data_IF_785529595936
#
_entry.id   IF_785529595936
#
_cell.length_a   1.000
_cell.length_b   1.000
_cell.length_c   1.000
_cell.angle_alpha   90.00
_cell.angle_beta   90.00
_cell.angle_gamma   90.00
#
_symmetry.space_group_name_H-M   'P 1'
#
loop_
_entity.id
_entity.type
_entity.pdbx_description
1 polymer ?
#
# COMPACT_ATOMS: atom_id res chain seq x y z
N UNK A 1 -21.05 -0.67 -15.23
CA UNK A 1 -21.31 -1.33 -13.54
C UNK A 1 -21.67 0.31 -12.42
N UNK A 2 -22.28 0.42 -11.55
CA UNK A 2 -22.26 1.05 -10.80
C UNK A 2 -21.86 0.47 -9.46
N UNK A 3 -20.09 0.74 -9.38
CA UNK A 3 -19.28 0.14 -8.01
C UNK A 3 -19.44 1.23 -7.04
N UNK A 4 -19.08 0.32 -5.89
CA UNK A 4 -19.29 1.28 -4.44
C UNK A 4 -18.01 0.45 -3.89
N UNK A 5 -16.61 1.72 -3.54
CA UNK A 5 -15.46 1.53 -2.60
C UNK A 5 -15.56 1.60 -1.77
N UNK A 6 -15.66 1.11 -0.89
CA UNK A 6 -15.57 1.18 0.85
C UNK A 6 -14.40 0.64 1.48
N UNK A 7 -13.65 1.91 1.86
CA UNK A 7 -12.14 1.61 2.03
C UNK A 7 -12.44 1.95 3.91
N UNK A 8 -11.50 0.78 4.64
CA UNK A 8 -11.15 0.95 6.39
C UNK A 8 -10.53 2.09 6.82
N UNK A 9 -9.55 3.01 6.08
CA UNK A 9 -8.85 3.79 5.87
C UNK A 9 -8.86 4.68 4.68
N UNK A 10 -9.08 6.25 4.35
CA UNK A 10 -8.70 6.72 3.51
C UNK A 10 -7.76 7.89 3.69
N UNK A 11 -7.52 8.41 2.70
CA UNK A 11 -6.27 9.42 2.16
C UNK A 11 -7.09 11.18 3.34
N UNK A 12 -6.69 11.89 4.16
CA UNK A 12 -4.81 11.69 4.19
C UNK A 12 -4.20 10.77 4.90
N UNK A 13 -5.07 9.76 5.57
CA UNK A 13 -4.65 8.94 6.34
C UNK A 13 -4.03 7.66 5.90
N UNK A 14 -4.18 7.66 4.97
CA UNK A 14 -3.86 6.07 3.73
C UNK A 14 -4.72 5.64 3.32
N UNK A 15 -4.25 4.82 2.42
CA UNK A 15 -5.64 4.79 1.25
C UNK A 15 -5.60 4.86 0.00
N UNK A 16 -4.44 5.50 -0.14
CA UNK A 16 -4.35 6.11 -1.78
C UNK A 16 -4.66 4.97 -3.04
N UNK A 17 -4.24 3.48 -2.49
CA UNK A 17 -4.65 2.51 -3.07
C UNK A 17 -6.48 2.49 -3.68
N UNK A 18 -7.27 2.77 -2.68
CA UNK A 18 -8.27 2.67 -3.04
C UNK A 18 -8.91 3.56 -4.23
N UNK A 19 -8.25 4.50 -3.98
CA UNK A 19 -8.53 6.22 -4.95
C UNK A 19 -7.67 5.72 -6.43
N UNK A 20 -6.91 4.88 -6.48
CA UNK A 20 -5.92 4.79 -7.75
C UNK A 20 -7.15 3.40 -8.38
N UNK A 21 -7.44 2.52 -7.88
CA UNK A 21 -8.55 1.51 -8.53
C UNK A 21 -9.63 2.24 -8.84
N UNK A 22 -10.32 3.10 -8.03
CA UNK A 22 -11.95 4.11 -8.32
C UNK A 22 -11.11 4.66 -9.59
N UNK A 23 -10.18 4.77 -9.17
CA UNK A 23 -9.94 5.76 -10.92
C UNK A 23 -9.81 4.90 -12.23
N UNK A 24 -8.84 3.95 -12.17
CA UNK A 24 -8.80 2.97 -12.83
C UNK A 24 -10.07 2.43 -13.82
N UNK A 25 -11.49 1.93 -12.78
CA UNK A 25 -12.05 1.41 -13.36
C UNK A 25 -13.26 2.51 -13.56
N UNK A 26 -13.39 3.79 -13.61
CA UNK A 26 -13.92 4.85 -13.85
C UNK A 26 -13.66 5.25 -15.06
N UNK A 27 -11.85 4.99 -15.45
CA UNK A 27 -11.63 5.03 -16.98
C UNK A 27 -12.07 4.26 -17.54
N UNK A 28 -12.63 3.23 -17.76
CA UNK A 28 -13.06 2.10 -18.07
C UNK A 28 -14.57 2.16 -18.72
N UNK A 29 -15.25 3.35 -17.77
CA UNK A 29 -16.17 3.97 -18.34
C UNK A 29 -17.69 3.43 -16.96
N UNK A 30 -16.85 2.78 -16.10
CA UNK A 30 -17.64 2.79 -14.70
C UNK A 30 -18.15 3.82 -14.13
N UNK A 31 -19.41 3.44 -13.76
CA UNK A 31 -19.75 4.32 -12.61
C UNK A 31 -19.20 4.54 -11.03
N UNK A 32 -18.20 5.10 -11.01
CA UNK A 32 -17.55 4.82 -9.39
C UNK A 32 -17.88 5.50 -8.42
N UNK A 33 -18.24 5.43 -7.12
CA UNK A 33 -18.18 5.77 -5.67
C UNK A 33 -17.44 5.88 -4.77
N UNK A 34 -16.89 6.71 -3.75
CA UNK A 34 -16.03 6.08 -2.79
C UNK A 34 -17.01 6.65 -1.54
N UNK A 35 -17.51 5.55 -0.52
CA UNK A 35 -17.95 5.79 1.01
C UNK A 35 -16.98 5.13 1.75
N UNK A 36 -16.31 7.04 2.48
CA UNK A 36 -15.42 6.52 3.47
C UNK A 36 -15.58 6.93 4.29
N UNK A 37 -15.76 6.36 5.94
CA UNK A 37 -15.59 6.35 7.39
C UNK A 37 -14.70 6.22 7.99
N UNK A 38 -13.56 7.51 8.20
CA UNK A 38 -12.25 7.22 8.78
C UNK A 38 -12.86 7.41 10.81
N UNK A 39 -12.30 6.72 11.14
CA UNK A 39 -12.30 6.76 12.95
C UNK A 39 -10.76 7.33 13.20
N UNK A 40 -10.65 8.44 13.54
CA UNK A 40 -9.81 9.38 13.53
C UNK A 40 -9.16 9.01 15.49
N UNK A 41 -7.87 8.92 15.61
CA UNK A 41 -6.98 8.75 16.96
C UNK A 41 -6.59 10.00 17.42
N UNK A 42 -6.19 9.78 19.02
CA UNK A 42 -5.61 11.09 19.19
C UNK A 42 -3.92 10.89 18.69
N UNK A 43 -3.63 10.30 18.36
CA UNK A 43 -2.61 10.12 17.76
C UNK A 43 -1.97 11.11 16.50
N UNK A 44 -3.20 11.17 15.65
CA UNK A 44 -2.88 11.54 14.39
C UNK A 44 -2.80 13.28 14.88
N UNK A 45 -2.63 13.71 15.65
CA UNK A 45 -2.91 15.24 15.98
C UNK A 45 -3.36 15.56 16.61
N UNK A 46 -3.83 16.35 17.89
CA UNK A 46 -4.44 17.04 18.40
C UNK A 46 -5.55 18.11 18.27
N UNK A 47 -5.00 18.71 17.48
CA UNK A 47 -5.59 19.75 16.32
C UNK A 47 -6.29 19.33 15.11
N UNK A 48 -6.31 17.66 14.72
CA UNK A 48 -6.78 17.78 13.43
C UNK A 48 -7.76 16.92 14.35
N UNK A 49 -7.62 16.41 15.65
CA UNK A 49 -8.67 15.37 16.25
C UNK A 49 -9.73 16.46 16.94
N UNK A 50 -10.06 17.65 17.11
CA UNK A 50 -10.64 18.62 17.89
C UNK A 50 -11.35 19.34 16.31
N UNK A 51 -10.51 19.69 15.43
CA UNK A 51 -11.23 20.79 14.53
C UNK A 51 -11.36 19.88 13.01
N UNK A 52 -11.61 18.52 13.10
CA UNK A 52 -12.50 18.06 11.78
C UNK A 52 -13.79 18.10 12.13
N UNK A 53 -14.49 18.47 10.83
CA UNK A 53 -16.11 18.28 10.70
C UNK A 53 -16.51 17.12 10.79
N UNK A 54 -16.89 16.38 12.05
CA UNK A 54 -17.43 15.19 12.04
C UNK A 54 -19.06 14.84 11.80
N UNK A 55 -19.55 15.84 10.72
CA UNK A 55 -20.61 15.81 9.66
C UNK A 55 -20.12 14.99 8.71
N UNK A 56 -21.23 14.27 7.89
CA UNK A 56 -21.47 13.49 6.31
C UNK A 56 -20.98 14.69 5.17
N UNK A 57 -20.37 15.01 4.42
CA UNK A 57 -20.36 15.44 3.39
C UNK A 57 -19.66 14.92 2.26
N UNK A 58 -20.10 15.40 0.94
CA UNK A 58 -19.64 14.89 -0.10
C UNK A 58 -18.53 16.03 -0.86
N UNK A 59 -17.76 15.50 -1.68
CA UNK A 59 -16.62 16.49 -2.20
C UNK A 59 -16.33 15.30 -3.27
N UNK A 60 -15.45 15.79 -4.47
CA UNK A 60 -14.95 15.43 -5.26
C UNK A 60 -13.36 15.72 -5.10
N UNK A 61 -12.71 14.38 -5.62
CA UNK A 61 -11.33 14.05 -5.25
C UNK A 61 -10.79 13.18 -6.73
N UNK A 62 -9.96 13.97 -7.43
CA UNK A 62 -9.74 13.54 -8.97
C UNK A 62 -10.80 12.86 -10.14
N UNK A 63 -11.93 13.94 -10.12
CA UNK A 63 -12.69 13.18 -10.73
C UNK A 63 -13.85 12.05 -9.72
N UNK A 64 -13.49 11.51 -9.03
CA UNK A 64 -13.79 10.55 -7.95
C UNK A 64 -14.91 11.07 -6.68
N UNK A 65 -16.61 11.13 -7.30
CA UNK A 65 -17.65 11.42 -5.61
C UNK A 65 -17.17 10.80 -4.81
N UNK A 66 -16.62 11.28 -3.66
CA UNK A 66 -16.02 10.65 -2.10
C UNK A 66 -17.27 11.02 -1.46
N UNK A 67 -18.26 9.99 -0.76
CA UNK A 67 -19.02 9.97 0.51
C UNK A 67 -18.33 10.57 1.98
N UNK A 68 -17.61 11.10 2.28
CA UNK A 68 -17.19 11.07 3.44
C UNK A 68 -17.83 11.34 5.07
N UNK A 69 -16.98 10.43 5.82
CA UNK A 69 -17.78 11.26 7.33
C UNK A 69 -16.25 10.69 8.32
N UNK A 70 -16.15 10.99 9.34
CA UNK A 70 -15.80 11.12 10.50
C UNK A 70 -15.69 10.87 11.78
N UNK A 71 -15.03 9.62 12.39
CA UNK A 71 -15.37 9.54 13.80
C UNK A 71 -14.18 9.78 14.73
N UNK A 72 -14.59 10.12 16.20
CA UNK A 72 -13.20 10.04 17.33
C UNK A 72 -13.44 8.85 17.39
N UNK A 73 -12.56 8.20 17.42
CA UNK A 73 -12.06 6.59 18.63
C UNK A 73 -11.97 7.03 20.36
N UNK A 74 -12.94 6.34 20.54
CA UNK A 74 -12.93 6.53 22.13
C UNK A 74 -11.64 5.16 22.57
N UNK A 75 -10.24 5.93 23.45
CA UNK A 75 -9.31 5.15 23.74
C UNK A 75 -10.24 3.91 24.12
N UNK A 76 -9.41 2.94 24.36
CA UNK A 76 -9.44 1.66 25.21
C UNK A 76 -11.05 0.72 24.22
N UNK A 77 -11.98 1.35 23.80
CA UNK A 77 -13.03 1.22 23.62
C UNK A 77 -13.40 0.49 22.09
N UNK A 78 -12.37 -0.55 22.02
CA UNK A 78 -12.05 -0.77 20.62
C UNK A 78 -13.50 -1.61 20.35
N UNK A 79 -14.34 -2.36 20.57
CA UNK A 79 -15.51 -2.95 20.59
C UNK A 79 -16.70 -2.14 20.02
N UNK A 80 -16.99 -0.68 20.86
CA UNK A 80 -17.68 0.17 20.89
C UNK A 80 -17.26 1.22 19.37
N UNK A 81 -16.12 1.26 19.12
CA UNK A 81 -15.55 2.01 18.15
C UNK A 81 -15.78 1.48 16.45
N UNK A 82 -15.83 -0.12 16.41
CA UNK A 82 -16.13 -1.02 15.99
C UNK A 82 -17.38 -1.06 15.51
N UNK A 83 -18.23 -0.89 16.15
CA UNK A 83 -19.51 -1.21 16.37
C UNK A 83 -20.46 0.28 15.73
N UNK A 84 -19.77 0.92 16.32
CA UNK A 84 -20.15 2.35 15.64
C UNK A 84 -19.46 2.64 14.18
N UNK A 85 -18.51 2.45 13.87
CA UNK A 85 -18.03 2.76 12.63
C UNK A 85 -18.77 1.85 11.35
N UNK A 86 -19.13 0.46 11.86
CA UNK A 86 -19.69 -0.42 11.00
C UNK A 86 -21.39 0.38 11.03
N UNK A 87 -21.88 0.56 12.42
CA UNK A 87 -23.73 1.39 12.04
C UNK A 87 -23.21 2.77 11.67
N UNK A 88 -22.55 3.26 11.13
CA UNK A 88 -22.08 4.46 10.25
C UNK A 88 -22.60 4.31 9.03
N UNK A 89 -21.21 3.60 8.82
CA UNK A 89 -21.30 2.32 7.76
C UNK A 89 -22.95 2.64 6.79
N UNK A 90 -23.09 1.45 7.48
CA UNK A 90 -24.75 1.02 7.28
C UNK A 90 -25.78 2.28 6.72
N UNK A 91 -25.67 3.35 7.70
CA UNK A 91 -26.48 4.43 7.70
C UNK A 91 -26.08 5.06 6.80
N UNK A 92 -24.91 5.74 6.03
CA UNK A 92 -24.14 6.10 4.80
C UNK A 92 -24.83 5.79 3.70
N UNK A 93 -24.82 4.42 3.88
CA UNK A 93 -24.93 3.56 2.45
C UNK A 93 -26.58 3.86 2.57
N UNK A 94 -27.67 3.90 3.27
CA UNK A 94 -28.81 3.96 3.19
C UNK A 94 -28.70 5.23 2.51
N UNK A 95 -28.27 6.22 2.92
CA UNK A 95 -28.55 7.79 2.14
C UNK A 95 -27.77 7.84 0.88
N UNK A 96 -26.80 6.64 0.64
CA UNK A 96 -26.48 6.67 -0.63
C UNK A 96 -27.06 5.98 -1.65
N UNK A 97 -27.79 4.66 -1.16
CA UNK A 97 -28.73 4.49 -2.01
C UNK A 97 -29.86 5.24 -2.21
N UNK A 98 -30.59 5.78 -1.29
CA UNK A 98 -31.59 6.89 -1.56
C UNK A 98 -31.39 8.31 -2.48
N UNK A 99 -29.87 8.05 -3.16
CA UNK A 99 -29.46 9.14 -3.59
C UNK A 99 -28.69 8.84 -4.72
N UNK A 100 -28.30 7.79 -4.70
CA UNK A 100 -27.91 7.06 -5.88
C UNK A 100 -27.62 5.71 -6.83
N UNK A 101 -29.20 5.13 -6.15
CA UNK A 101 -29.26 3.85 -6.27
C UNK A 101 -28.67 2.83 -5.65
N UNK A 102 -28.70 1.17 -5.92
CA UNK A 102 -28.11 0.44 -5.14
C UNK A 102 -26.79 0.09 -6.36
N UNK A 103 -25.51 -0.08 -5.86
CA UNK A 103 -25.02 -0.06 -6.56
C UNK A 103 -25.06 -2.04 -7.26
N UNK A 104 -24.02 -1.78 -8.31
CA UNK A 104 -24.04 -3.40 -8.66
C UNK A 104 -23.54 -4.43 -7.66
N UNK A 105 -22.36 -3.84 -7.32
CA UNK A 105 -21.06 -4.49 -6.44
C UNK A 105 -20.61 -3.43 -5.07
N UNK A 106 -20.19 -4.38 -4.50
CA UNK A 106 -19.53 -3.59 -3.23
C UNK A 106 -17.76 -3.76 -3.28
N UNK A 107 -16.78 -3.18 -3.34
CA UNK A 107 -15.78 -3.06 -3.25
C UNK A 107 -14.92 -2.79 -1.81
N UNK A 108 -14.89 -3.82 -1.09
CA UNK A 108 -14.42 -3.05 0.38
C UNK A 108 -12.89 -3.36 0.16
N UNK A 109 -12.03 -2.69 1.10
CA UNK A 109 -10.85 -2.46 0.96
C UNK A 109 -10.16 -2.69 2.47
N UNK A 110 -9.77 -3.79 2.91
CA UNK A 110 -9.26 -4.89 3.83
C UNK A 110 -10.36 -5.15 4.47
N UNK A 111 -10.65 -6.38 5.21
CA UNK A 111 -11.27 -7.06 6.39
C UNK A 111 -12.00 -6.32 7.01
N UNK A 112 -10.77 -5.15 7.46
CA UNK A 112 -11.25 -4.58 8.87
C UNK A 112 -11.49 -2.91 8.66
N UNK A 113 -12.52 -2.54 8.58
CA UNK A 113 -13.71 -3.08 9.16
C UNK A 113 -14.71 -2.80 8.08
N UNK A 114 -14.37 -2.45 6.64
CA UNK A 114 -14.89 -2.42 5.72
C UNK A 114 -15.41 -3.89 5.23
N UNK A 115 -14.79 -4.52 4.95
CA UNK A 115 -15.16 -5.64 4.61
C UNK A 115 -16.20 -6.72 5.45
N UNK A 116 -16.13 -6.43 7.27
CA UNK A 116 -16.87 -6.98 7.49
C UNK A 116 -18.42 -5.81 7.47
N UNK A 117 -18.34 -4.60 7.21
CA UNK A 117 -19.42 -3.61 7.07
C UNK A 117 -20.23 -3.89 5.38
N UNK A 118 -19.34 -4.48 4.27
CA UNK A 118 -19.49 -4.53 3.67
C UNK A 118 -20.55 -6.26 3.02
N UNK A 119 -19.73 -7.22 4.11
CA UNK A 119 -20.84 -8.24 4.41
C UNK A 119 -22.47 -8.18 4.62
N UNK A 120 -22.55 -7.38 5.87
CA UNK A 120 -23.46 -6.89 6.73
C UNK A 120 -24.30 -6.19 5.71
N UNK A 121 -24.17 -5.09 4.79
CA UNK A 121 -24.68 -4.48 3.44
C UNK A 121 -25.33 -5.56 3.02
N UNK A 122 -23.82 -6.73 2.58
CA UNK A 122 -24.68 -7.56 1.17
C UNK A 122 -26.23 -8.66 1.51
N UNK A 123 -25.73 -8.53 3.14
CA UNK A 123 -26.64 -9.54 3.58
C UNK A 123 -28.54 -8.83 3.48
N UNK A 124 -28.28 -7.74 3.96
CA UNK A 124 -29.26 -6.54 3.55
C UNK A 124 -29.71 -6.46 2.37
N UNK A 125 -29.02 -6.33 1.51
CA UNK A 125 -29.55 -6.08 0.02
C UNK A 125 -29.37 -6.81 -1.21
N UNK A 126 -28.76 -7.94 -0.63
CA UNK A 126 -27.94 -9.03 -1.58
C UNK A 126 -27.57 -8.28 -2.68
N UNK A 127 -26.57 -7.62 -2.45
CA UNK A 127 -25.45 -6.72 -3.61
C UNK A 127 -24.04 -7.69 -3.48
N UNK A 128 -23.29 -8.44 -4.15
CA UNK A 128 -22.45 -9.12 -4.32
C UNK A 128 -21.31 -8.50 -3.89
N UNK A 129 -20.26 -8.32 -2.57
CA UNK A 129 -18.98 -7.80 -2.41
C UNK A 129 -17.34 -8.58 -2.59
N UNK A 130 -16.73 -7.97 -2.66
CA UNK A 130 -15.46 -8.13 -3.26
C UNK A 130 -14.34 -7.45 -1.91
N UNK A 131 -13.56 -8.23 -1.10
CA UNK A 131 -12.45 -7.78 -0.27
C UNK A 131 -11.26 -8.04 -0.97
N UNK A 132 -10.41 -6.09 -1.14
CA UNK A 132 -9.26 -6.17 -1.57
C UNK A 132 -8.31 -6.26 -0.15
N UNK A 133 -7.20 -7.16 -0.10
CA UNK A 133 -6.79 -6.97 1.05
C UNK A 133 -5.16 -6.53 1.11
N UNK A 134 -4.72 -5.64 2.05
CA UNK A 134 -3.66 -4.78 1.79
C UNK A 134 -3.01 -4.75 3.20
N UNK A 135 -2.85 -5.66 4.63
CA UNK A 135 -2.57 -5.86 5.63
C UNK A 135 -1.90 -6.83 5.81
N UNK A 136 -0.32 -6.29 6.11
CA UNK A 136 0.93 -7.04 6.08
C UNK A 136 0.32 -8.04 7.52
N UNK A 137 0.75 -9.40 8.01
CA UNK A 137 0.74 -10.43 8.81
C UNK A 137 1.14 -9.25 10.14
N UNK A 138 2.43 -8.52 10.05
CA UNK A 138 2.93 -8.19 11.17
C UNK A 138 2.04 -6.87 11.02
N UNK A 139 1.15 -6.36 10.86
CA UNK A 139 0.12 -4.99 11.40
C UNK A 139 -1.05 -6.01 12.04
N UNK A 140 -1.01 -7.13 11.31
CA UNK A 140 -2.61 -8.15 12.05
C UNK A 140 -1.85 -8.62 13.47
N UNK A 141 -0.63 -9.20 13.50
CA UNK A 141 -0.51 -9.74 14.97
C UNK A 141 0.29 -8.40 15.67
N UNK A 142 -0.10 -7.50 15.95
CA UNK A 142 0.54 -6.57 16.17
C UNK A 142 -1.13 -5.82 16.60
N UNK A 143 -2.34 -5.90 16.01
CA UNK A 143 -3.24 -5.78 16.88
C UNK A 143 -4.27 -6.59 17.33
N UNK A 144 -4.42 -7.97 16.81
CA UNK A 144 -4.61 -8.91 17.05
C UNK A 144 -4.08 -10.01 17.86
N UNK A 145 -2.61 -9.83 17.98
CA UNK A 145 -1.39 -10.57 18.92
C UNK A 145 -1.43 -12.13 18.31
N UNK A 146 -0.39 -13.07 18.92
CA UNK A 146 -0.29 -14.03 18.51
C UNK A 146 -1.52 -15.38 18.45
N UNK A 147 -2.54 -14.94 19.07
CA UNK A 147 -3.25 -16.12 19.96
C UNK A 147 -4.87 -15.26 19.00
N UNK A 148 -5.03 -15.55 17.54
CA UNK A 148 -5.76 -14.57 17.32
C UNK A 148 -7.18 -15.20 17.48
N UNK A 149 -7.37 -16.63 18.13
CA UNK A 149 -8.61 -17.12 18.29
C UNK A 149 -9.33 -17.33 19.90
N UNK A 150 -8.12 -15.59 20.48
CA UNK A 150 -8.77 -15.20 21.84
C UNK A 150 -9.12 -14.00 21.32
N UNK A 151 -9.03 -13.54 20.38
CA UNK A 151 -9.89 -11.91 19.71
C UNK A 151 -10.91 -12.29 19.11
N UNK A 152 -12.15 -11.30 19.72
CA UNK A 152 -13.45 -11.60 19.33
C UNK A 152 -13.52 -10.40 18.10
N UNK A 153 -12.34 -10.08 17.35
CA UNK A 153 -12.64 -9.10 16.37
C UNK A 153 -12.27 -10.41 15.22
N UNK A 154 -11.45 -11.38 15.29
CA UNK A 154 -11.12 -12.07 14.10
C UNK A 154 -12.36 -13.43 13.86
N UNK A 155 -13.26 -13.71 15.03
CA UNK A 155 -14.26 -14.23 14.21
C UNK A 155 -15.10 -13.75 13.21
N UNK A 156 -15.05 -12.44 13.51
CA UNK A 156 -16.13 -11.35 12.90
C UNK A 156 -15.98 -11.53 11.12
N UNK A 157 -14.14 -10.65 11.17
CA UNK A 157 -13.32 -10.93 10.09
C UNK A 157 -13.13 -11.99 9.05
N UNK A 158 -13.13 -13.24 9.84
CA UNK A 158 -13.20 -14.65 9.45
C UNK A 158 -14.62 -14.73 8.15
N UNK A 159 -15.42 -14.53 8.86
CA UNK A 159 -16.55 -14.55 8.57
C UNK A 159 -16.95 -13.67 7.28
N UNK A 160 -16.46 -12.37 7.44
CA UNK A 160 -16.57 -11.46 6.14
C UNK A 160 -15.81 -12.37 5.22
N UNK A 161 -14.34 -12.49 4.85
CA UNK A 161 -13.69 -13.63 4.00
C UNK A 161 -14.29 -14.44 3.54
N UNK A 162 -14.91 -15.86 4.35
CA UNK A 162 -15.48 -16.84 4.06
C UNK A 162 -17.01 -16.48 3.12
N UNK A 163 -18.02 -15.25 3.38
CA UNK A 163 -18.98 -14.88 3.19
C UNK A 163 -18.73 -13.92 1.59
N UNK A 164 -17.38 -13.47 1.38
CA UNK A 164 -17.46 -12.25 0.38
C UNK A 164 -17.34 -13.32 -0.88
N UNK A 165 -17.75 -12.99 -2.17
CA UNK A 165 -17.74 -13.43 -3.18
C UNK A 165 -16.52 -13.77 -3.87
N UNK A 166 -15.89 -13.03 -3.90
CA UNK A 166 -14.22 -12.81 -4.36
C UNK A 166 -13.18 -11.82 -3.09
N UNK A 167 -12.02 -12.50 -2.35
CA UNK A 167 -11.23 -11.85 -2.13
C UNK A 167 -10.12 -11.96 -2.47
N UNK A 168 -9.46 -10.72 -2.99
CA UNK A 168 -8.02 -9.72 -3.50
C UNK A 168 -7.08 -9.54 -2.90
N UNK A 169 -6.23 -10.75 -2.49
CA UNK A 169 -5.14 -10.06 -2.00
C UNK A 169 -3.93 -9.68 -3.27
N UNK A 170 -3.25 -8.35 -2.30
CA UNK A 170 -2.50 -7.83 -3.55
C UNK A 170 -0.91 -8.64 -3.38
N UNK A 171 -0.94 -9.50 -3.08
CA UNK A 171 0.16 -10.84 -3.12
C UNK A 171 -0.33 -12.26 -2.95
N UNK A 172 -0.47 -13.25 -3.52
CA UNK A 172 -0.47 -14.38 -3.33
C UNK A 172 -0.31 -15.08 -1.85
N UNK A 173 1.17 -14.42 -1.85
CA UNK A 173 2.01 -14.62 -0.34
C UNK A 173 0.85 -14.35 0.95
N UNK A 174 0.09 -12.99 0.76
CA UNK A 174 -0.86 -12.50 1.72
C UNK A 174 -1.82 -13.97 2.05
N UNK A 175 -2.30 -14.37 1.45
CA UNK A 175 -3.22 -15.65 1.37
C UNK A 175 -2.67 -16.77 2.74
N UNK A 176 -1.43 -17.15 2.35
CA UNK A 176 -1.09 -17.62 3.39
C UNK A 176 -0.68 -16.83 4.90
N UNK A 177 0.14 -15.74 4.72
CA UNK A 177 0.18 -15.14 5.67
C UNK A 177 -0.72 -14.39 6.56
N UNK A 178 -2.00 -14.32 6.25
CA UNK A 178 -3.75 -14.49 7.15
C UNK A 178 -4.31 -15.38 7.29
N UNK A 179 -3.90 -16.32 7.04
CA UNK A 179 -4.37 -17.73 7.20
C UNK A 179 -5.46 -18.01 8.47
N UNK A 180 -4.08 -17.75 9.47
CA UNK A 180 -4.46 -18.01 10.90
C UNK A 180 -5.20 -16.82 11.76
N UNK A 181 -5.01 -15.56 10.77
CA UNK A 181 -6.13 -15.21 10.95
C UNK A 181 -7.95 -15.00 10.70
N UNK A 182 -7.84 -14.96 9.39
CA UNK A 182 -9.11 -15.46 8.44
C UNK A 182 -9.68 -16.82 7.86
N UNK A 183 -9.01 -17.98 8.15
CA UNK A 183 -9.14 -19.06 7.76
C UNK A 183 -8.31 -19.25 6.01
N UNK A 184 -8.99 -20.37 5.34
CA UNK A 184 -8.85 -20.78 4.03
C UNK A 184 -9.81 -20.96 3.13
N UNK A 185 -10.79 -20.78 3.91
CA UNK A 185 -12.60 -21.23 3.27
C UNK A 185 -13.05 -19.85 2.32
N UNK A 186 -12.24 -19.70 1.60
CA UNK A 186 -12.46 -18.30 1.04
C UNK A 186 -12.08 -18.47 -0.64
N UNK A 187 -13.14 -18.10 -1.83
CA UNK A 187 -12.35 -17.84 -2.93
C UNK A 187 -11.30 -16.40 -3.22
N UNK A 188 -10.56 -16.84 -4.08
CA UNK A 188 -9.45 -15.80 -4.10
C UNK A 188 -8.72 -15.29 -5.74
N UNK A 189 -8.40 -14.02 -5.82
CA UNK A 189 -7.62 -14.20 -7.03
C UNK A 189 -6.77 -13.44 -6.79
N UNK A 190 -5.09 -13.20 -6.97
CA UNK A 190 -4.27 -12.16 -6.71
C UNK A 190 -4.83 -10.94 -7.92
N UNK A 191 -5.01 -10.03 -7.30
CA UNK A 191 -4.51 -8.71 -8.36
C UNK A 191 -3.61 -7.61 -7.68
N UNK A 192 -2.57 -7.25 -8.28
CA UNK A 192 -1.89 -6.06 -8.19
C UNK A 192 -2.34 -5.04 -7.86
N UNK A 193 -1.78 -3.84 -6.62
CA UNK A 193 -2.07 -2.77 -6.55
C UNK A 193 -1.55 -1.80 -7.71
N UNK A 194 -2.42 -0.69 -7.93
CA UNK A 194 -2.13 -0.10 -8.95
C UNK A 194 -1.09 1.43 -8.70
N UNK A 195 -0.46 1.41 -9.93
CA UNK A 195 0.66 2.58 -9.52
C UNK A 195 0.40 3.49 -11.07
N UNK A 196 0.81 5.25 -10.77
CA UNK A 196 0.78 5.81 -12.27
C UNK A 196 1.96 5.53 -12.92
N UNK A 197 1.56 4.45 -13.87
CA UNK A 197 2.97 4.24 -14.23
C UNK A 197 3.24 5.49 -15.81
N UNK A 198 2.12 6.36 -16.54
CA UNK A 198 2.42 7.11 -16.82
C UNK A 198 2.81 8.29 -16.16
N UNK A 199 2.49 8.40 -14.68
CA UNK A 199 3.46 9.68 -14.08
C UNK A 199 4.68 9.15 -13.65
N UNK A 200 4.90 7.59 -13.49
CA UNK A 200 6.32 7.08 -12.98
C UNK A 200 7.19 6.48 -14.36
N UNK A 201 7.09 6.56 -15.42
CA UNK A 201 7.21 6.12 -16.60
C UNK A 201 8.66 6.44 -16.86
N UNK A 202 9.43 5.08 -17.66
CA UNK A 202 10.52 5.10 -17.72
C UNK A 202 11.38 5.97 -18.62
N UNK A 203 12.46 6.35 -18.15
CA UNK A 203 13.34 7.28 -18.94
C UNK A 203 14.57 6.70 -18.85
N UNK A 204 15.23 6.70 -20.40
CA UNK A 204 17.15 6.24 -20.44
C UNK A 204 17.34 6.65 -19.81
N UNK A 205 18.66 6.26 -18.88
CA UNK A 205 19.84 7.32 -18.17
C UNK A 205 20.89 6.97 -18.55
N UNK A 206 22.00 7.75 -18.60
CA UNK A 206 22.83 8.38 -18.44
C UNK A 206 23.63 7.71 -17.81
N UNK A 207 25.13 6.75 -18.59
CA UNK A 207 26.40 6.35 -17.70
C UNK A 207 26.50 7.24 -16.52
N UNK A 208 27.06 6.23 -15.39
CA UNK A 208 27.13 6.76 -14.19
C UNK A 208 28.82 7.12 -14.02
N UNK A 209 29.53 6.84 -15.25
CA UNK A 209 30.70 6.95 -15.28
C UNK A 209 31.04 8.77 -15.03
N UNK A 210 31.80 8.56 -14.11
CA UNK A 210 32.66 9.96 -13.69
C UNK A 210 31.92 10.57 -12.80
N UNK A 211 31.25 10.07 -12.17
CA UNK A 211 30.00 11.05 -11.12
C UNK A 211 29.52 9.92 -9.43
N UNK A 212 29.13 10.27 -8.68
CA UNK A 212 28.87 9.24 -7.54
C UNK A 212 27.68 8.54 -7.38
N UNK A 213 27.67 7.46 -7.37
CA UNK A 213 26.44 6.32 -7.32
C UNK A 213 25.34 7.22 -6.20
N UNK A 214 24.19 7.21 -6.50
CA UNK A 214 23.38 7.58 -5.92
C UNK A 214 22.07 6.74 -5.76
N UNK A 215 22.15 5.72 -4.58
CA UNK A 215 21.02 5.29 -4.02
C UNK A 215 19.71 6.25 -3.40
N UNK A 216 18.12 5.51 -3.53
CA UNK A 216 17.74 6.05 -2.70
C UNK A 216 17.04 4.91 -1.85
N UNK A 217 16.04 5.44 -0.76
CA UNK A 217 15.57 5.07 -0.14
C UNK A 217 14.13 5.88 0.35
N UNK A 218 12.76 5.26 -0.27
CA UNK A 218 11.72 6.33 0.17
C UNK A 218 10.55 5.28 1.49
N UNK A 219 10.82 5.47 2.43
CA UNK A 219 9.98 4.84 3.73
C UNK A 219 9.76 5.66 4.88
N UNK A 220 9.00 5.46 5.27
CA UNK A 220 8.35 5.96 6.62
C UNK A 220 9.67 5.09 7.65
N UNK A 221 10.34 6.34 8.75
CA UNK A 221 11.08 5.92 9.82
C UNK A 221 10.74 5.05 10.76
N UNK A 222 10.15 3.85 10.26
CA UNK A 222 10.05 2.27 11.13
C UNK A 222 10.33 1.51 11.43
N UNK A 223 10.51 0.66 12.63
CA UNK A 223 11.34 -0.41 12.88
C UNK A 223 11.00 -1.68 11.73
N UNK A 224 9.78 -1.75 11.12
CA UNK A 224 9.24 -2.65 10.05
C UNK A 224 10.43 -2.31 8.50
N UNK A 225 10.94 -0.76 8.14
CA UNK A 225 11.40 -0.53 7.44
C UNK A 225 13.17 -0.91 7.07
N UNK A 226 13.65 -0.97 8.45
CA UNK A 226 14.53 -1.54 8.97
C UNK A 226 16.07 -0.36 8.14
N UNK A 227 16.19 0.62 8.82
CA UNK A 227 16.98 1.55 8.82
C UNK A 227 18.21 1.41 9.68
N UNK A 228 17.93 0.55 10.72
CA UNK A 228 18.62 0.00 11.64
C UNK A 228 20.14 -1.37 10.87
N UNK A 229 19.37 -1.86 9.75
CA UNK A 229 19.94 -2.48 8.86
C UNK A 229 20.78 -1.66 7.81
N UNK A 230 19.76 -0.68 6.98
CA UNK A 230 20.45 -0.07 5.69
C UNK A 230 21.42 0.39 6.38
N UNK A 231 21.11 1.69 6.74
CA UNK A 231 22.29 2.91 7.53
C UNK A 231 23.53 2.12 7.73
N UNK A 232 24.16 1.33 8.63
CA UNK A 232 25.26 0.37 8.48
C UNK A 232 25.40 -0.26 7.73
N UNK A 233 24.74 -0.92 6.11
CA UNK A 233 25.41 -1.76 5.54
C UNK A 233 25.65 -0.60 4.15
N UNK A 234 25.58 0.57 4.40
CA UNK A 234 26.08 1.92 3.44
C UNK A 234 27.14 2.05 4.28
N UNK A 235 27.34 2.70 5.25
CA UNK A 235 28.20 2.79 5.79
C UNK A 235 29.51 1.68 5.92
N UNK A 236 29.21 0.60 6.00
CA UNK A 236 30.29 -0.92 5.32
C UNK A 236 30.55 -0.77 4.17
N UNK A 237 29.51 -0.09 3.04
CA UNK A 237 30.14 0.11 1.68
C UNK A 237 30.89 1.43 1.78
N UNK A 238 30.85 2.22 2.43
CA UNK A 238 31.74 3.81 2.01
C UNK A 238 33.48 3.54 2.30
N UNK A 239 33.09 2.47 3.77
CA UNK A 239 34.54 2.14 4.26
C UNK A 239 35.22 1.11 3.38
N UNK A 240 34.32 0.65 2.64
CA UNK A 240 35.11 -0.69 1.25
C UNK A 240 35.51 0.94 0.19
N UNK A 241 35.55 1.94 0.47
CA UNK A 241 36.10 2.83 -0.61
C UNK A 241 34.95 3.25 -1.85
N UNK A 242 33.92 2.34 -1.52
CA UNK A 242 32.91 3.28 -2.88
C UNK A 242 32.38 4.48 -3.19
N UNK A 243 32.31 5.46 -3.66
CA UNK A 243 31.72 6.08 -4.02
C UNK A 243 30.20 6.14 -3.88
N UNK A 244 30.09 6.65 -3.13
CA UNK A 244 27.94 6.40 -3.39
C UNK A 244 27.42 7.62 -2.08
N UNK A 245 26.46 7.74 -2.17
CA UNK A 245 25.50 8.75 -1.71
C UNK A 245 23.96 8.15 -1.73
N UNK A 246 23.68 8.20 -0.48
CA UNK A 246 22.10 7.73 -0.26
C UNK A 246 21.12 8.83 0.38
N UNK A 247 20.22 9.03 -0.19
CA UNK A 247 19.29 9.96 0.17
C UNK A 247 17.76 9.46 0.19
N UNK A 248 17.60 9.50 1.76
CA UNK A 248 16.37 8.80 2.44
C UNK A 248 15.03 9.85 2.42
N UNK A 249 13.95 9.86 2.12
CA UNK A 249 12.66 10.12 2.09
C UNK A 249 11.99 9.41 2.75
N UNK A 250 10.74 9.92 3.43
CA UNK A 250 9.72 9.69 4.10
C UNK A 250 9.23 10.22 5.66
N UNK A 251 8.40 10.15 6.22
CA UNK A 251 8.18 10.75 7.28
C UNK A 251 8.80 9.74 8.66
N UNK A 252 8.94 11.32 9.67
CA UNK A 252 9.79 11.19 10.51
C UNK A 252 11.46 10.70 10.63
N UNK A 253 11.86 10.86 9.41
CA UNK A 253 13.31 10.12 8.50
C UNK A 253 13.98 12.47 8.79
N UNK A 254 13.37 13.12 9.02
CA UNK A 254 13.90 14.30 9.21
C UNK A 254 14.19 14.79 10.86
N UNK A 255 13.87 13.76 11.65
CA UNK A 255 13.82 14.70 13.13
C UNK A 255 15.21 14.72 13.40
N UNK A 256 15.35 15.27 14.48
CA UNK A 256 16.74 15.20 15.43
C UNK A 256 17.39 14.39 15.86
N UNK A 257 16.45 12.84 15.94
CA UNK A 257 16.74 11.64 16.46
C UNK A 257 17.29 10.76 15.38
N UNK A 258 16.15 10.61 14.20
CA UNK A 258 17.17 9.84 12.80
C UNK A 258 18.22 10.69 12.45
N UNK A 259 18.50 12.29 12.46
CA UNK A 259 19.20 12.18 11.93
C UNK A 259 20.78 12.60 12.83
N UNK A 260 20.76 12.42 14.50
CA UNK A 260 21.91 11.90 14.60
C UNK A 260 22.40 10.67 14.18
N UNK A 261 22.07 9.64 13.68
CA UNK A 261 22.31 8.34 13.52
C UNK A 261 22.62 8.21 11.90
N UNK A 262 22.85 9.82 11.38
CA UNK A 262 23.33 9.36 10.11
C UNK A 262 24.53 9.79 9.71
N UNK A 263 25.34 8.78 8.64
CA UNK A 263 26.86 9.12 8.67
C UNK A 263 27.24 9.79 7.30
N UNK A 264 28.22 10.22 7.29
CA UNK A 264 28.83 11.15 6.13
C UNK A 264 28.36 10.29 4.62
N UNK A 265 27.83 10.72 3.25
CA UNK A 265 27.40 10.34 2.24
C UNK A 265 25.77 10.32 2.59
N UNK A 266 25.14 10.08 3.53
CA UNK A 266 23.78 9.91 3.77
C UNK A 266 23.25 10.90 3.87
N UNK A 267 21.85 11.82 2.93
CA UNK A 267 21.15 12.59 3.49
C UNK A 267 19.74 12.61 3.61
N UNK A 268 18.85 12.95 4.40
CA UNK A 268 17.27 12.69 4.75
C UNK A 268 16.79 13.86 4.27
N UNK A 269 16.17 13.78 3.61
CA UNK A 269 14.43 14.54 2.86
C UNK A 269 13.76 14.88 3.57
N UNK A 270 13.37 14.46 4.71
CA UNK A 270 11.55 13.98 5.62
C UNK A 270 11.01 13.62 4.57
N UNK A 271 9.61 14.34 4.40
CA UNK A 271 8.35 13.70 3.48
C UNK A 271 8.17 14.62 2.22
N UNK A 272 8.32 13.89 1.75
CA UNK A 272 8.47 14.21 0.48
C UNK A 272 6.80 13.89 -0.62
N UNK A 273 6.22 14.93 -1.41
CA UNK A 273 5.25 14.68 -2.22
C UNK A 273 5.69 13.81 -3.47
N UNK A 274 4.70 13.29 -4.20
CA UNK A 274 4.55 12.35 -5.04
C UNK A 274 5.25 12.79 -6.23
N UNK A 275 5.94 13.94 -6.69
CA UNK A 275 6.20 14.70 -7.92
C UNK A 275 8.00 15.02 -7.22
N UNK A 276 7.57 15.31 -6.20
CA UNK A 276 9.64 15.13 -5.52
C UNK A 276 10.13 13.83 -5.22
N UNK A 277 8.91 12.79 -5.22
CA UNK A 277 9.50 11.41 -4.94
C UNK A 277 9.95 11.17 -6.57
N UNK A 278 8.91 11.08 -7.27
CA UNK A 278 9.22 10.56 -8.77
C UNK A 278 10.35 11.20 -9.19
N UNK A 279 10.62 12.47 -8.74
CA UNK A 279 12.11 13.34 -9.24
C UNK A 279 13.01 12.43 -8.48
N UNK A 280 13.21 12.13 -7.39
CA UNK A 280 14.36 11.49 -6.34
C UNK A 280 14.42 10.11 -7.22
N UNK A 281 13.26 9.15 -7.64
CA UNK A 281 13.56 8.26 -8.35
C UNK A 281 14.55 8.62 -9.72
N UNK A 282 13.84 9.67 -10.70
CA UNK A 282 15.04 9.73 -11.65
C UNK A 282 15.65 10.07 -11.33
N UNK A 283 16.91 11.19 -10.53
CA UNK A 283 17.90 11.54 -10.17
C UNK A 283 18.94 10.23 -8.98
N UNK A 284 18.37 8.96 -8.67
CA UNK A 284 18.63 7.89 -8.24
C UNK A 284 19.26 6.97 -9.21
N UNK A 285 20.31 5.93 -9.08
CA UNK A 285 20.36 4.88 -9.76
C UNK A 285 20.46 3.44 -8.90
N UNK A 286 19.60 3.30 -8.30
CA UNK A 286 19.00 2.26 -7.49
C UNK A 286 17.82 2.82 -6.50
N UNK A 287 16.80 1.92 -5.76
CA UNK A 287 15.92 1.84 -4.95
C UNK A 287 17.31 1.06 -4.16
N UNK A 288 16.49 1.09 -2.73
CA UNK A 288 17.05 0.28 -1.73
C UNK A 288 16.20 0.19 -0.42
N UNK A 289 15.53 -0.98 0.00
CA UNK A 289 14.08 -1.29 1.09
C UNK A 289 14.94 -2.36 1.87
N UNK A 290 15.27 -2.20 2.88
CA UNK A 290 15.36 -2.79 3.69
C UNK A 290 14.55 -3.62 5.07
N UNK A 291 13.36 -3.46 4.47
CA UNK A 291 12.31 -3.82 5.54
C UNK A 291 11.99 -5.46 5.63
N UNK A 292 11.28 -5.45 6.66
CA UNK A 292 11.23 -6.82 7.25
C UNK A 292 9.91 -7.48 7.51
N UNK A 293 8.94 -6.47 6.73
CA UNK A 293 7.29 -7.19 6.20
C UNK A 293 7.34 -6.11 4.76
N UNK A 294 6.50 -6.28 4.12
CA UNK A 294 5.93 -5.73 3.10
C UNK A 294 4.71 -6.76 2.51
N UNK A 295 3.86 -6.49 2.02
CA UNK A 295 2.94 -6.77 1.08
C UNK A 295 2.95 -6.77 -0.23
N UNK A 296 3.03 -5.58 -1.04
CA UNK A 296 3.57 -4.62 -1.69
C UNK A 296 3.69 -3.63 -1.98
N UNK A 297 4.82 -3.13 -1.40
CA UNK A 297 5.68 -1.60 -1.41
C UNK A 297 5.39 -1.00 -2.85
N UNK A 298 4.55 -0.04 -3.10
CA UNK A 298 4.15 0.68 -3.81
C UNK A 298 5.70 1.30 -4.74
N UNK A 299 6.39 2.01 -4.09
CA UNK A 299 7.60 2.39 -4.02
C UNK A 299 8.31 1.50 -4.69
N UNK A 300 8.43 0.63 -4.80
CA UNK A 300 9.40 -0.77 -5.74
C UNK A 300 9.08 -0.67 -6.73
N UNK A 301 7.59 -0.57 -7.00
CA UNK A 301 7.10 -0.49 -8.45
C UNK A 301 7.08 0.67 -8.98
N UNK A 302 7.07 2.19 -8.78
CA UNK A 302 7.63 2.65 -9.22
C UNK A 302 8.68 2.97 -9.60
N UNK A 303 9.74 2.81 -8.75
CA UNK A 303 11.18 2.45 -8.95
C UNK A 303 11.58 1.65 -10.26
N UNK A 304 11.04 0.61 -10.02
CA UNK A 304 10.99 -0.31 -11.55
C UNK A 304 10.48 0.50 -12.51
N UNK A 305 9.29 0.85 -12.08
CA UNK A 305 8.78 1.49 -13.59
C UNK A 305 9.46 2.99 -13.98
N UNK A 306 10.21 3.35 -13.26
CA UNK A 306 11.22 4.55 -13.86
C UNK A 306 12.33 3.88 -14.55
N UNK A 307 12.17 2.30 -14.32
CA UNK A 307 13.69 1.89 -14.80
C UNK A 307 14.62 1.68 -14.09
N UNK A 308 14.41 2.38 -12.91
CA UNK A 308 16.06 1.45 -11.92
C UNK A 308 15.57 0.00 -11.24
N UNK A 309 16.50 -0.35 -11.13
CA UNK A 309 17.07 -1.51 -10.50
C UNK A 309 16.68 -1.21 -8.84
N UNK A 310 16.34 -2.51 -7.91
CA UNK A 310 15.65 -2.33 -6.63
C UNK A 310 16.63 -3.26 -6.12
N UNK A 311 17.51 -2.77 -5.19
CA UNK A 311 17.53 -4.01 -3.86
C UNK A 311 16.57 -3.73 -2.71
N UNK A 312 16.32 -5.07 -2.35
CA UNK A 312 15.11 -5.39 -1.29
C UNK A 312 15.51 -6.97 -0.59
N UNK A 313 14.92 -6.96 0.54
CA UNK A 313 15.22 -8.21 1.69
C UNK A 313 14.14 -9.03 0.49
N UNK A 314 13.99 -10.30 1.10
CA UNK A 314 13.14 -11.56 1.28
C UNK A 314 11.72 -11.41 1.48
N UNK A 315 12.05 -10.35 2.10
CA UNK A 315 10.17 -9.94 2.68
C UNK A 315 9.52 -9.65 1.57
N UNK A 316 9.75 -9.13 0.76
CA UNK A 316 8.43 -8.76 -0.94
C UNK A 316 8.34 -10.13 -1.36
N UNK A 317 6.85 -9.92 -1.88
CA UNK A 317 6.21 -10.92 -2.78
C UNK A 317 7.28 -11.50 -3.96
N UNK A 318 6.90 -12.44 -4.19
CA UNK A 318 7.81 -13.38 -5.40
C UNK A 318 7.35 -12.30 -6.68
N UNK A 319 6.35 -12.30 -6.71
CA UNK A 319 5.49 -11.64 -8.18
C UNK A 319 6.40 -10.38 -8.43
N UNK A 320 7.08 -9.43 -7.40
CA UNK A 320 7.72 -8.27 -7.55
C UNK A 320 9.48 -8.97 -7.46
N UNK A 321 9.69 -10.14 -7.72
CA UNK A 321 11.02 -10.26 -7.25
C UNK A 321 11.32 -10.11 -9.39
N UNK A 322 11.21 -9.13 -9.83
CA UNK A 322 11.32 -9.53 -11.13
C UNK A 322 13.02 -9.46 -12.07
N UNK A 323 13.15 -10.40 -12.37
CA UNK A 323 14.77 -11.05 -12.71
C UNK A 323 15.60 -9.67 -13.86
N UNK A 324 16.61 -9.39 -13.27
CA UNK A 324 17.35 -8.33 -13.64
C UNK A 324 17.09 -7.00 -13.23
N UNK A 325 15.85 -6.92 -12.32
CA UNK A 325 15.51 -5.88 -11.75
C UNK A 325 15.52 -5.61 -10.02
N UNK A 326 15.09 -6.84 -9.87
CA UNK A 326 15.32 -6.87 -7.98
C UNK A 326 16.96 -8.00 -7.62
N UNK A 327 17.53 -6.90 -6.65
CA UNK A 327 18.22 -7.86 -5.76
C UNK A 327 17.67 -8.28 -4.84
N UNK A 328 17.40 -9.73 -3.82
CA UNK A 328 17.23 -9.92 -3.01
C UNK A 328 18.14 -10.20 -1.66
N UNK A 329 18.44 -9.74 -0.92
CA UNK A 329 18.85 -10.27 0.48
C UNK A 329 17.95 -10.79 1.38
N UNK A 330 18.46 -11.49 2.76
CA UNK A 330 18.13 -12.06 3.43
C UNK A 330 17.98 -11.03 4.21
N UNK A 331 17.04 -10.96 5.25
CA UNK A 331 15.98 -9.77 6.16
C UNK A 331 17.45 -10.11 7.12
N UNK A 332 17.43 -8.91 7.91
CA UNK A 332 18.37 -8.34 8.99
C UNK A 332 19.73 -8.43 8.28
N UNK A 333 20.19 -9.18 7.38
CA UNK A 333 21.72 -9.09 6.71
C UNK A 333 22.11 -8.05 6.36
N UNK A 334 23.26 -6.97 7.60
CA UNK A 334 23.89 -6.05 7.13
C UNK A 334 24.79 -5.99 6.12
N UNK A 335 25.47 -7.24 6.34
CA UNK A 335 26.48 -7.41 5.36
C UNK A 335 26.08 -8.01 3.70
N UNK A 336 25.03 -8.73 3.53
CA UNK A 336 24.75 -8.94 2.40
C UNK A 336 23.88 -7.75 1.56
N UNK A 337 23.51 -6.84 2.59
CA UNK A 337 22.95 -5.60 1.97
C UNK A 337 24.06 -4.93 1.56
N UNK A 338 25.52 -4.52 2.20
CA UNK A 338 26.07 -3.65 1.15
C UNK A 338 26.93 -4.43 0.64
N UNK A 339 26.97 -5.65 0.07
CA UNK A 339 27.58 -6.39 -0.95
C UNK A 339 26.91 -6.54 -2.10
N UNK A 340 25.12 -6.39 -2.06
CA UNK A 340 24.38 -6.16 -2.84
C UNK A 340 24.45 -4.74 -3.67
N UNK A 341 24.63 -3.79 -2.51
CA UNK A 341 24.82 -2.34 -2.92
C UNK A 341 26.53 -2.29 -3.59
N UNK A 342 26.89 -2.92 -3.53
CA UNK A 342 28.67 -2.57 -4.40
C UNK A 342 28.56 -3.19 -5.83
N UNK A 343 27.50 -4.85 -5.39
CA UNK A 343 27.50 -5.75 -7.00
C UNK A 343 26.65 -4.50 -7.33
N UNK A 344 25.59 -3.93 -7.30
CA UNK A 344 24.77 -2.83 -8.13
C UNK A 344 25.82 -2.22 -8.98
N UNK A 345 26.44 -0.86 -7.94
CA UNK A 345 27.13 -0.13 -8.58
C UNK A 345 27.98 -1.13 -9.31
N UNK A 346 28.55 -1.98 -9.78
CA UNK A 346 30.13 -2.27 -10.62
C UNK A 346 29.77 -2.89 -11.41
N UNK A 347 27.79 -2.98 -11.84
CA UNK A 347 27.38 -4.18 -12.83
C UNK A 347 26.83 -3.01 -13.71
N UNK A 348 26.64 -2.83 -15.08
CA UNK A 348 25.71 -1.82 -16.01
C UNK A 348 24.46 -2.52 -15.97
N UNK A 349 23.75 -2.33 -15.69
CA UNK A 349 22.05 -2.25 -15.55
C UNK A 349 21.48 -1.38 -16.53
N UNK A 350 20.95 -2.30 -18.13
CA UNK A 350 20.36 -2.00 -19.47
C UNK A 350 19.39 -3.04 -19.41
N UNK A 351 18.67 -3.17 -18.24
CA UNK A 351 17.25 -3.89 -18.03
C UNK A 351 15.69 -2.86 -18.33
N UNK A 352 16.49 -1.54 -17.42
CA UNK A 352 14.90 -0.83 -17.42
C UNK A 352 13.82 -0.66 -17.82
N UNK A 353 14.26 -0.49 -19.52
CA UNK A 353 12.65 -0.74 -19.76
C UNK A 353 11.93 -1.81 -19.80
N UNK A 354 13.14 -2.89 -19.95
CA UNK A 354 11.73 -4.00 -20.08
C UNK A 354 11.46 -4.28 -18.89
N UNK A 355 12.08 -3.75 -17.57
CA UNK A 355 11.36 -4.39 -16.64
C UNK A 355 10.31 -2.95 -16.15
N UNK A 356 10.64 -1.66 -16.60
CA UNK A 356 9.34 -1.27 -16.57
C UNK A 356 7.97 -1.45 -17.16
N UNK A 357 8.11 -1.94 -18.68
CA UNK A 357 7.32 -2.69 -19.40
C UNK A 357 6.45 -4.31 -18.46
N UNK A 358 6.82 -4.79 -17.95
CA UNK A 358 6.29 -5.43 -17.19
C UNK A 358 5.83 -5.72 -15.96
N UNK A 359 6.45 -3.78 -15.77
CA UNK A 359 5.73 -3.35 -14.31
C UNK A 359 4.39 -2.92 -14.85
N UNK A 360 4.45 -2.17 -15.79
CA UNK A 360 2.89 -2.01 -16.51
C UNK A 360 1.99 -2.82 -17.11
N UNK A 361 2.76 -3.75 -17.81
CA UNK A 361 1.66 -4.53 -17.55
C UNK A 361 1.13 -5.39 -16.46
N UNK A 362 1.36 -5.28 -15.27
CA UNK A 362 1.21 -5.56 -14.06
C UNK A 362 -0.04 -5.15 -13.27
N UNK A 363 0.88 -3.44 -13.01
CA UNK A 363 0.09 -2.44 -11.96
C UNK A 363 -0.55 -1.23 -12.70
N UNK A 364 -0.21 -0.99 -13.88
CA UNK A 364 -0.64 0.36 -14.59
C UNK A 364 -2.08 0.30 -14.23
N UNK A 365 -3.04 1.49 -14.34
CA UNK A 365 -4.56 1.56 -14.15
C UNK A 365 -4.90 0.88 -14.62
N UNK A 366 -4.41 1.07 -16.15
CA UNK A 366 -5.39 0.24 -17.46
C UNK A 366 -5.37 -1.44 -17.14
N UNK A 367 -4.13 -1.80 -16.57
CA UNK A 367 -4.03 -3.30 -16.30
C UNK A 367 -4.95 -3.98 -15.19
N UNK A 368 -4.51 -3.22 -14.07
CA UNK A 368 -5.15 -3.54 -12.85
C UNK A 368 -7.07 -3.29 -13.20
N UNK A 369 -7.41 -2.17 -13.54
CA UNK A 369 -8.87 -1.99 -13.64
C UNK A 369 -9.53 -2.81 -14.47
N UNK A 370 -9.01 -3.54 -15.81
CA UNK A 370 -9.60 -4.17 -16.47
C UNK A 370 -9.35 -6.10 -15.89
N UNK A 371 -8.50 -6.17 -14.90
CA UNK A 371 -8.51 -7.31 -14.16
C UNK A 371 -10.00 -7.04 -13.44
N UNK A 372 -9.89 -6.51 -12.50
CA UNK A 372 -10.84 -5.91 -11.60
C UNK A 372 -12.42 -5.50 -12.44
N UNK A 373 -12.52 -5.51 -13.44
CA UNK A 373 -13.79 -5.33 -14.16
C UNK A 373 -13.88 -6.76 -14.65
N UNK A 374 -12.95 -7.81 -15.13
CA UNK A 374 -13.32 -8.80 -15.63
C UNK A 374 -14.00 -9.85 -14.51
N UNK A 375 -13.27 -9.88 -13.11
CA UNK A 375 -13.43 -10.22 -12.23
C UNK A 375 -15.16 -9.96 -11.70
N UNK A 376 -15.46 -8.70 -11.58
CA UNK A 376 -16.48 -7.95 -11.22
C UNK A 376 -17.66 -8.46 -12.24
N UNK A 377 -17.51 -8.82 -13.61
CA UNK A 377 -18.54 -9.11 -14.62
C UNK A 377 -19.05 -10.26 -14.51
N UNK A 378 -17.89 -11.33 -13.69
CA UNK A 378 -17.90 -13.06 -13.65
C UNK A 378 -18.62 -13.00 -12.15
N UNK A 379 -19.03 -12.08 -11.37
CA UNK A 379 -19.76 -11.95 -9.96
C UNK A 379 -21.19 -11.91 -10.25
N UNK A 380 -21.53 -10.85 -11.73
CA UNK A 380 -22.31 -10.44 -11.59
C UNK A 380 -23.66 -11.12 -13.03
N UNK A 381 -22.87 -12.19 -13.42
CA UNK A 381 -23.30 -12.92 -14.38
C UNK A 381 -23.86 -14.17 -13.91
#
# INVERSE_FOLDING_TARGET
>A
MHILEIPSFFTPYGGEFCLEQAKALKALGHEVRILSHVQLGITIGLKDFFLLPYRRYEHQREGITICQSFQRGVPRMIHHNMRRWVSVVESMFCDYVNRYGTPDIIHAHCAKWAGYAAMKISQTYHIPYVITEHLPKMMLSVEFGDCPEKTWQVPLLKSAYEAADMVVPVSEELVEDVSCYFGTHYRWQFISNTIDTDFFHYQPRSSCEGRRFRFCCVADNSYRKGYDVLIPAFRMLKEQGCDAELRIAGRKTDTTGFRSHLSKGITSLGQLRQEQVRDLLYQSDALVLASRSEVQPLVLLEAMSTGIPVISTSCIPQNLRIEGGCTIVPIDDVEGFSAAMKQVMEKPFNDGLRISEQVKAMASPQAVGKKLESLFRSLLS
#
